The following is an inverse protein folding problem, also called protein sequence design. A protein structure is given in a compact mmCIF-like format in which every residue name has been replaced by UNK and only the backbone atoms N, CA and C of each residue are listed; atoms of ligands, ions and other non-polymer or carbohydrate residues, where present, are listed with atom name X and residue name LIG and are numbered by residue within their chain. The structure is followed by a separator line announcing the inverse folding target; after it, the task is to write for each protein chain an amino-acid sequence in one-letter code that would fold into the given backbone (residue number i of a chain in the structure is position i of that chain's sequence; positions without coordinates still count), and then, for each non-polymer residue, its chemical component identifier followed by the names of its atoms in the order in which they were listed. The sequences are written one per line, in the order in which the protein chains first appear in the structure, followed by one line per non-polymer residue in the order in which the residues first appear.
data_IF_857659769935
#
_entry.id   IF_857659769935
#
_cell.length_a   1.000
_cell.length_b   1.000
_cell.length_c   1.000
_cell.angle_alpha   90.00
_cell.angle_beta   90.00
_cell.angle_gamma   90.00
#
_symmetry.space_group_name_H-M   'P 1'
#
loop_
_entity.id
_entity.type
_entity.pdbx_description
1 polymer ?
#
# COMPACT_ATOMS: atom_id res chain seq x y z
N UNK A 1 -14.16 -12.41 -0.10
CA UNK A 1 -14.72 -10.81 -0.80
C UNK A 1 -15.70 -11.23 -1.63
N UNK A 2 -16.59 -10.01 -1.36
CA UNK A 2 -18.18 -10.05 -2.02
C UNK A 2 -17.25 -9.58 -3.30
N UNK A 3 -17.97 -9.62 -4.81
CA UNK A 3 -17.43 -8.91 -6.05
C UNK A 3 -18.38 -7.46 -5.82
N UNK A 4 -18.09 -6.53 -6.64
CA UNK A 4 -19.03 -5.45 -6.77
C UNK A 4 -19.92 -5.62 -7.90
N UNK A 5 -21.29 -6.15 -7.62
CA UNK A 5 -22.21 -6.06 -8.37
C UNK A 5 -22.13 -4.76 -9.43
N UNK A 6 -22.49 -4.23 -9.15
CA UNK A 6 -22.44 -2.72 -10.28
C UNK A 6 -21.09 -2.77 -11.48
N UNK A 7 -19.92 -2.88 -10.55
CA UNK A 7 -18.52 -3.38 -11.41
C UNK A 7 -18.46 -4.22 -12.57
N UNK A 8 -19.18 -5.14 -12.09
CA UNK A 8 -19.54 -6.57 -12.67
C UNK A 8 -19.97 -6.47 -14.32
N UNK A 9 -21.36 -5.84 -13.84
CA UNK A 9 -21.96 -5.31 -14.73
C UNK A 9 -21.66 -4.47 -15.74
N UNK A 10 -20.86 -3.49 -15.71
CA UNK A 10 -20.09 -2.83 -16.47
C UNK A 10 -19.09 -3.38 -16.90
N UNK A 11 -18.08 -4.46 -16.50
CA UNK A 11 -16.69 -4.98 -17.22
C UNK A 11 -17.79 -5.84 -18.23
N UNK A 12 -19.10 -6.52 -17.74
CA UNK A 12 -19.80 -7.18 -18.36
C UNK A 12 -20.30 -6.52 -19.97
N UNK A 13 -20.17 -5.45 -19.76
CA UNK A 13 -20.90 -4.57 -20.98
C UNK A 13 -20.10 -3.92 -21.37
N UNK A 14 -18.79 -3.84 -20.76
CA UNK A 14 -17.77 -3.57 -22.15
C UNK A 14 -17.27 -5.18 -22.54
N UNK A 15 -17.48 -6.41 -21.70
CA UNK A 15 -16.82 -7.24 -22.98
C UNK A 15 -17.82 -7.86 -24.14
N UNK A 16 -18.82 -7.89 -23.68
CA UNK A 16 -19.90 -7.71 -24.67
C UNK A 16 -19.88 -6.81 -26.17
N UNK A 17 -19.53 -5.86 -25.73
CA UNK A 17 -19.10 -4.73 -27.35
C UNK A 17 -18.40 -5.04 -28.07
N UNK A 18 -16.86 -5.89 -26.95
CA UNK A 18 -15.93 -6.37 -28.09
C UNK A 18 -15.52 -7.96 -27.91
N UNK A 19 -16.26 -8.34 -27.55
CA UNK A 19 -16.19 -9.94 -27.46
C UNK A 19 -17.65 -10.39 -28.25
N UNK A 20 -17.49 -11.46 -29.05
CA UNK A 20 -18.48 -12.14 -29.90
C UNK A 20 -19.19 -13.30 -28.69
N UNK A 21 -18.52 -13.85 -27.93
CA UNK A 21 -18.27 -14.77 -27.19
C UNK A 21 -19.00 -14.20 -25.31
N UNK A 22 -19.34 -15.34 -24.70
CA UNK A 22 -20.11 -15.06 -23.63
C UNK A 22 -18.28 -15.20 -22.66
N UNK A 23 -18.10 -14.28 -21.85
CA UNK A 23 -16.88 -13.85 -20.52
C UNK A 23 -17.08 -14.97 -20.08
N UNK A 24 -15.97 -15.35 -19.22
CA UNK A 24 -15.19 -16.31 -18.05
C UNK A 24 -15.84 -14.56 -16.83
N UNK A 25 -16.11 -15.56 -15.41
CA UNK A 25 -16.29 -15.01 -14.14
C UNK A 25 -15.16 -13.94 -13.96
N UNK A 26 -13.79 -14.66 -14.23
CA UNK A 26 -12.77 -13.90 -13.83
C UNK A 26 -12.78 -12.39 -14.99
N UNK A 27 -13.17 -12.74 -16.16
CA UNK A 27 -13.24 -11.76 -17.02
C UNK A 27 -13.98 -10.30 -16.75
N UNK A 28 -14.79 -10.40 -15.86
CA UNK A 28 -16.28 -9.76 -15.39
C UNK A 28 -16.00 -9.01 -14.12
N UNK A 29 -14.94 -9.78 -13.16
CA UNK A 29 -14.89 -9.62 -12.00
C UNK A 29 -14.39 -8.40 -11.88
N UNK A 30 -14.91 -7.71 -10.81
CA UNK A 30 -15.01 -6.48 -10.10
C UNK A 30 -14.93 -6.32 -8.84
N UNK A 31 -13.53 -6.34 -7.62
CA UNK A 31 -13.53 -6.30 -6.75
C UNK A 31 -13.61 -4.64 -6.16
N UNK A 32 -14.05 -4.55 -5.22
CA UNK A 32 -13.84 -3.16 -4.75
C UNK A 32 -12.27 -2.84 -4.41
N UNK A 33 -11.86 -1.42 -4.34
CA UNK A 33 -10.10 -1.33 -3.99
C UNK A 33 -10.28 -1.92 -2.25
N UNK A 34 -9.63 -3.06 -2.33
CA UNK A 34 -9.07 -2.74 -0.62
C UNK A 34 -8.28 -1.56 -0.75
N UNK A 35 -9.28 -1.31 0.88
CA UNK A 35 -8.53 -0.15 1.49
C UNK A 35 -6.58 -0.65 2.26
N UNK A 36 -5.67 -0.22 0.98
CA UNK A 36 -4.27 -0.67 1.85
C UNK A 36 -4.01 0.48 2.74
N UNK A 37 -4.37 -0.36 3.97
CA UNK A 37 -3.80 0.44 5.35
C UNK A 37 -2.40 0.09 5.42
N UNK A 38 -1.22 -0.35 4.80
CA UNK A 38 -0.26 -0.16 4.48
C UNK A 38 0.33 1.61 4.03
N UNK A 39 -0.15 1.55 2.87
CA UNK A 39 0.05 2.87 2.26
C UNK A 39 -0.77 3.93 3.32
N UNK A 40 -1.88 4.05 3.72
CA UNK A 40 -2.21 4.63 4.76
C UNK A 40 -0.85 5.14 5.99
N UNK A 41 -0.28 4.05 6.93
CA UNK A 41 0.19 3.54 7.16
C UNK A 41 1.70 4.34 7.30
N UNK A 42 2.18 3.56 6.33
CA UNK A 42 3.41 4.64 5.56
C UNK A 42 2.96 6.55 5.46
N UNK A 43 1.97 6.51 4.74
CA UNK A 43 1.80 8.29 4.72
C UNK A 43 1.98 9.05 6.02
N UNK A 44 1.37 8.25 6.78
CA UNK A 44 1.60 8.89 8.22
C UNK A 44 2.86 8.88 9.11
N UNK A 45 3.81 7.72 8.75
CA UNK A 45 4.98 7.36 9.37
C UNK A 45 5.64 8.82 8.32
N UNK A 46 5.58 8.75 7.10
CA UNK A 46 6.62 9.79 6.58
C UNK A 46 6.49 11.54 6.91
N UNK A 47 4.61 11.92 7.62
CA UNK A 47 4.58 12.67 7.38
C UNK A 47 5.11 13.36 9.06
N UNK A 48 4.99 11.80 10.12
CA UNK A 48 5.47 11.81 11.68
C UNK A 48 7.02 12.05 11.46
N UNK A 49 7.57 11.54 10.50
CA UNK A 49 9.35 11.60 10.55
C UNK A 49 9.47 12.78 10.04
N UNK A 50 8.58 13.95 8.60
CA UNK A 50 8.96 15.07 8.74
C UNK A 50 9.00 15.88 9.54
N UNK A 51 7.94 15.86 11.00
CA UNK A 51 8.18 17.11 11.69
C UNK A 51 9.28 16.48 12.62
N UNK A 52 10.14 15.40 12.51
CA UNK A 52 11.51 15.08 13.81
C UNK A 52 12.45 16.29 12.94
N UNK A 53 12.94 17.22 14.11
CA UNK A 53 13.74 18.19 13.70
C UNK A 53 15.35 17.29 13.41
N UNK A 54 16.40 18.39 12.82
CA UNK A 54 17.32 17.81 11.88
C UNK A 54 18.41 17.37 13.30
N UNK A 55 18.47 17.90 14.59
CA UNK A 55 19.19 17.98 15.68
C UNK A 55 18.70 16.61 16.33
N UNK A 56 17.03 16.40 16.05
CA UNK A 56 17.04 15.26 16.85
C UNK A 56 17.68 14.17 16.35
N UNK A 57 17.35 14.03 14.91
CA UNK A 57 18.06 12.69 13.88
C UNK A 57 19.40 12.39 13.99
N UNK A 58 19.94 13.54 14.07
CA UNK A 58 21.51 13.93 14.08
C UNK A 58 22.05 13.21 15.56
N UNK A 59 21.30 13.20 16.46
CA UNK A 59 21.58 13.19 17.82
C UNK A 59 21.22 11.45 18.01
N UNK A 60 20.40 11.11 17.63
CA UNK A 60 20.11 9.68 17.54
C UNK A 60 21.36 9.10 16.62
N UNK A 61 21.16 9.34 15.64
CA UNK A 61 22.73 8.60 14.82
C UNK A 61 23.90 8.42 15.55
N UNK A 62 23.97 9.85 16.13
CA UNK A 62 25.32 9.42 16.72
C UNK A 62 24.99 8.70 18.06
N UNK A 63 24.43 8.63 18.84
CA UNK A 63 23.89 7.51 19.79
C UNK A 63 23.90 6.16 19.44
N UNK A 64 23.28 6.06 18.30
CA UNK A 64 22.95 4.33 17.69
C UNK A 64 24.26 4.14 17.07
N UNK A 65 25.45 4.74 16.54
CA UNK A 65 26.63 4.48 16.42
C UNK A 65 27.42 4.16 17.29
N UNK A 66 27.49 4.90 18.53
CA UNK A 66 27.82 4.47 19.87
C UNK A 66 27.65 2.87 20.44
N UNK A 67 26.23 3.05 20.27
CA UNK A 67 25.91 1.57 20.78
C UNK A 67 25.80 0.47 19.84
N UNK A 68 26.50 0.25 19.02
CA UNK A 68 26.42 -0.70 17.52
C UNK A 68 28.62 -1.22 17.75
N UNK A 69 28.95 0.14 17.75
CA UNK A 69 30.73 0.24 18.28
C UNK A 69 30.74 -1.07 19.96
N UNK A 70 29.77 -0.18 21.11
CA UNK A 70 30.03 -0.77 22.10
C UNK A 70 29.16 -2.60 22.14
N UNK A 71 28.42 -2.89 21.30
CA UNK A 71 27.93 -3.88 21.56
C UNK A 71 28.51 -5.41 20.59
N UNK A 72 29.53 -4.47 19.06
CA UNK A 72 30.61 -4.90 18.33
C UNK A 72 31.81 -5.40 19.04
N UNK A 73 32.08 -4.88 20.32
CA UNK A 73 33.25 -4.87 21.08
C UNK A 73 32.86 -5.64 22.46
N UNK A 74 31.08 -5.95 22.83
CA UNK A 74 30.87 -7.48 23.30
C UNK A 74 30.90 -8.64 23.04
#
# INVERSE_FOLDING_TARGET
MKMDYQGVLKQLSDYAASNPFPPTIAAIAAYPPEDNAYLTRMKRWKEEAGNVPREVKHRFRVQMQTLIKEKAKS
#
